data_IF_931895679421
#
_entry.id   IF_931895679421
#
_cell.length_a   1.000
_cell.length_b   1.000
_cell.length_c   1.000
_cell.angle_alpha   90.00
_cell.angle_beta   90.00
_cell.angle_gamma   90.00
#
_symmetry.space_group_name_H-M   'P 1'
#
loop_
_entity.id
_entity.type
_entity.pdbx_description
1 polymer ?
#
# COMPACT_ATOMS: atom_id res chain seq x y z
N UNK A 1 17.54 15.61 -2.72
CA UNK A 1 16.11 15.78 -3.15
C UNK A 1 15.30 14.38 -1.82
N UNK A 2 14.61 14.69 -0.60
CA UNK A 2 14.08 14.17 -0.25
C UNK A 2 12.47 13.90 -0.93
N UNK A 3 12.28 13.17 -2.11
CA UNK A 3 11.04 12.60 -2.54
C UNK A 3 10.32 12.26 -1.21
N UNK A 4 9.54 13.29 -0.68
CA UNK A 4 8.36 12.79 0.11
C UNK A 4 7.21 11.22 0.10
N UNK A 5 7.81 10.90 1.35
CA UNK A 5 7.40 9.13 1.27
C UNK A 5 5.70 9.30 0.15
N UNK A 6 6.24 8.16 -0.56
CA UNK A 6 4.95 7.46 -1.18
C UNK A 6 4.50 6.67 -1.13
N UNK A 7 3.15 6.77 -0.82
CA UNK A 7 2.44 5.07 -0.49
C UNK A 7 1.56 4.43 -1.57
N UNK A 8 1.49 3.40 -1.73
CA UNK A 8 0.12 2.57 -2.75
C UNK A 8 -0.65 1.83 -1.34
N UNK A 9 -2.18 2.21 -2.11
CA UNK A 9 -2.70 1.14 -1.08
C UNK A 9 -3.52 -0.13 -1.77
N UNK A 10 -3.70 -1.10 -1.39
CA UNK A 10 -3.72 -2.24 -1.79
C UNK A 10 -4.96 -3.01 -0.64
N UNK A 11 -5.73 -3.79 -1.84
CA UNK A 11 -6.82 -4.55 -1.06
C UNK A 11 -6.86 -6.03 -1.66
N UNK A 12 -6.37 -6.91 -0.67
CA UNK A 12 -6.35 -8.49 -0.83
C UNK A 12 -7.56 -8.97 -1.83
N UNK A 13 -8.12 -9.59 -2.42
CA UNK A 13 -8.86 -9.35 -3.01
C UNK A 13 -9.50 -11.68 -2.52
N UNK A 14 -8.33 -11.97 -1.97
CA UNK A 14 -8.62 -13.58 -1.16
C UNK A 14 -9.41 -13.62 0.47
N UNK A 15 -8.45 -12.43 1.24
CA UNK A 15 -9.03 -11.91 2.64
C UNK A 15 -9.43 -10.69 2.50
N UNK A 16 -9.62 -9.85 1.64
CA UNK A 16 -10.17 -8.84 2.21
C UNK A 16 -9.09 -7.79 3.09
N UNK A 17 -8.26 -8.15 3.45
CA UNK A 17 -6.98 -7.10 4.28
C UNK A 17 -6.93 -5.57 3.42
N UNK A 18 -6.33 -4.45 4.24
CA UNK A 18 -6.14 -3.40 3.78
C UNK A 18 -4.70 -3.39 4.02
N UNK A 19 -3.76 -2.65 3.21
CA UNK A 19 -2.61 -2.77 3.31
C UNK A 19 -1.77 -1.44 2.56
N UNK A 20 -0.98 -1.46 2.99
CA UNK A 20 0.02 -0.31 2.07
C UNK A 20 1.56 -0.25 1.92
N UNK A 21 2.13 -0.05 0.28
CA UNK A 21 3.68 -0.22 0.47
C UNK A 21 4.02 1.54 0.32
N UNK A 22 5.27 1.57 0.95
CA UNK A 22 6.16 2.81 -0.01
C UNK A 22 6.69 2.54 -1.27
N UNK A 23 6.97 3.47 -1.55
CA UNK A 23 7.48 3.78 -3.27
C UNK A 23 9.07 3.36 -3.28
N UNK A 24 9.78 2.97 -2.06
CA UNK A 24 11.41 2.57 -1.62
C UNK A 24 11.15 0.98 -1.95
N UNK A 25 9.83 0.35 -1.49
CA UNK A 25 9.39 -1.08 -2.02
C UNK A 25 9.40 -1.48 -3.71
N UNK A 26 8.68 -0.20 -4.54
CA UNK A 26 8.67 -0.84 -5.74
C UNK A 26 9.25 -1.54 -6.69
N UNK A 27 10.16 -1.88 -6.17
CA UNK A 27 11.31 -2.75 -6.80
C UNK A 27 11.52 -4.03 -6.24
N UNK A 28 10.77 -4.43 -5.14
CA UNK A 28 10.69 -5.87 -4.47
C UNK A 28 9.47 -6.31 -5.76
N UNK A 29 10.24 -8.24 -5.63
CA UNK A 29 8.74 -8.74 -6.66
C UNK A 29 7.87 -8.61 -5.87
N UNK A 30 7.47 -8.73 -4.07
CA UNK A 30 6.70 -8.74 -3.39
C UNK A 30 5.60 -7.59 -3.49
N UNK A 31 5.92 -6.29 -4.46
CA UNK A 31 5.36 -5.21 -4.04
C UNK A 31 4.19 -5.24 -4.70
N UNK A 32 3.03 -4.71 -3.73
CA UNK A 32 1.72 -4.92 -4.16
C UNK A 32 0.76 -6.38 -3.64
N UNK A 33 1.34 -7.09 -3.09
CA UNK A 33 1.66 -8.78 -2.58
C UNK A 33 0.83 -8.83 -1.33
N UNK A 34 -0.45 -9.46 -1.45
CA UNK A 34 -0.81 -9.75 -0.11
C UNK A 34 0.00 -10.51 1.42
N UNK A 35 0.61 -9.71 2.05
CA UNK A 35 1.72 -10.90 3.03
C UNK A 35 0.93 -11.65 3.95
N UNK A 36 -0.35 -11.87 3.56
CA UNK A 36 -0.92 -13.34 4.09
C UNK A 36 -0.96 -13.73 3.25
N UNK A 37 -2.06 -14.00 2.07
CA UNK A 37 -1.92 -14.33 0.71
C UNK A 37 -1.19 -15.22 -0.10
N UNK A 38 -0.23 -13.83 -0.30
CA UNK A 38 1.09 -14.02 -0.83
C UNK A 38 0.44 -13.68 -2.66
N UNK A 39 -0.53 -13.33 -2.82
CA UNK A 39 -1.28 -12.96 -4.06
C UNK A 39 -1.20 -11.68 -4.58
N UNK A 40 -1.23 -11.39 -5.57
CA UNK A 40 -1.35 -9.81 -6.02
C UNK A 40 -2.48 -9.13 -5.28
N UNK A 41 -2.26 -8.30 -4.66
CA UNK A 41 -3.95 -7.36 -4.26
C UNK A 41 -4.45 -6.08 -5.60
N UNK A 42 -5.71 -5.52 -5.03
CA UNK A 42 -6.38 -4.87 -6.08
C UNK A 42 -5.82 -3.68 -5.35
N UNK A 43 -4.78 -2.94 -6.79
CA UNK A 43 -4.66 -1.85 -6.08
C UNK A 43 -5.97 -0.23 -6.31
N UNK A 44 -6.01 0.05 -5.47
CA UNK A 44 -7.28 1.15 -4.53
C UNK A 44 -6.90 2.63 -4.85
N UNK A 45 -5.30 2.68 -4.64
CA UNK A 45 -4.73 4.17 -4.96
C UNK A 45 -3.60 4.43 -4.43
N UNK A 46 -2.83 5.66 -4.86
CA UNK A 46 -1.62 6.11 -4.24
C UNK A 46 -1.54 7.93 -3.72
N UNK A 47 -0.81 7.95 -2.67
CA UNK A 47 -0.90 9.39 -2.53
C UNK A 47 0.77 9.50 -1.45
N UNK A 48 1.01 10.78 -2.27
CA UNK A 48 2.37 11.24 -1.44
C UNK A 48 2.41 11.91 -0.33
N UNK A 49 1.21 11.90 0.42
CA UNK A 49 0.55 13.02 1.55
C UNK A 49 0.40 12.00 2.54
N UNK A 50 1.03 12.06 4.01
CA UNK A 50 0.14 11.63 4.96
C UNK A 50 -0.89 12.29 4.90
N UNK A 51 -1.10 13.45 5.05
CA UNK A 51 -2.01 14.12 5.51
C UNK A 51 -3.08 14.74 5.12
N UNK A 52 -3.55 13.83 3.56
CA UNK A 52 -4.22 13.95 2.61
C UNK A 52 -4.84 12.24 2.68
N UNK A 53 -3.50 11.72 3.14
CA UNK A 53 -4.28 10.21 3.26
C UNK A 53 -5.12 9.81 4.68
N UNK A 54 -5.38 10.44 5.72
CA UNK A 54 -5.30 10.00 6.87
C UNK A 54 -6.27 9.94 7.10
N UNK A 55 -7.31 10.27 7.09
CA UNK A 55 -9.05 9.67 6.83
C UNK A 55 -9.38 8.43 5.97
N UNK A 56 -9.23 8.60 4.54
CA UNK A 56 -9.58 7.41 3.92
C UNK A 56 -8.85 5.98 3.96
N UNK A 57 -7.54 6.36 4.49
CA UNK A 57 -6.39 5.38 4.42
C UNK A 57 -6.06 4.83 5.95
N UNK A 58 -6.55 5.05 6.80
CA UNK A 58 -6.10 5.12 8.33
C UNK A 58 -5.97 4.20 8.43
N UNK A 59 -6.83 2.69 7.74
CA UNK A 59 -7.40 1.62 7.98
C UNK A 59 -6.45 0.60 7.30
N UNK A 60 -5.14 0.98 6.61
CA UNK A 60 -4.36 0.36 5.66
C UNK A 60 -3.48 0.15 6.79
N UNK A 61 -2.98 -1.39 6.80
CA UNK A 61 -1.96 -1.86 7.69
C UNK A 61 -0.09 -1.03 6.98
N UNK A 62 0.65 -0.91 7.20
CA UNK A 62 2.02 -0.97 6.59
C UNK A 62 2.27 -2.35 6.62
N UNK A 63 2.85 -2.76 5.55
CA UNK A 63 3.29 -4.40 5.39
C UNK A 63 5.02 -4.22 5.49
#
# INVERSE_FOLDING_TARGET
>A
MTWGTYYFFYECPQCGKKYRYELEFASEPEFGFCPDCHVMGTFVGETKDNKQGEDKFVDYEFV
#
